data_IF_898463679680
#
_entry.id   IF_898463679680
#
_cell.length_a   1.000
_cell.length_b   1.000
_cell.length_c   1.000
_cell.angle_alpha   90.00
_cell.angle_beta   90.00
_cell.angle_gamma   90.00
#
_symmetry.space_group_name_H-M   'P 1'
#
loop_
_entity.id
_entity.type
_entity.pdbx_description
1 polymer ?
#
# COMPACT_ATOMS: atom_id res chain seq x y z
N UNK A 1 17.70 18.75 -12.92
CA UNK A 1 18.25 17.30 -13.22
C UNK A 1 18.52 16.73 -12.43
N UNK A 2 19.09 16.75 -11.28
CA UNK A 2 19.67 15.59 -10.81
C UNK A 2 18.26 15.38 -9.24
N UNK A 3 17.36 15.93 -8.93
CA UNK A 3 16.83 15.78 -7.60
C UNK A 3 15.53 15.55 -8.41
N UNK A 4 15.40 15.37 -9.71
CA UNK A 4 14.54 14.13 -10.50
C UNK A 4 14.68 13.18 -10.72
N UNK A 5 16.04 13.00 -10.77
CA UNK A 5 16.15 11.77 -11.24
C UNK A 5 16.72 10.31 -9.83
N UNK A 6 16.43 11.37 -8.52
CA UNK A 6 16.27 10.31 -7.53
C UNK A 6 15.03 10.41 -7.07
N UNK A 7 13.91 11.18 -7.09
CA UNK A 7 12.79 10.56 -6.86
C UNK A 7 12.23 9.30 -7.83
N UNK A 8 12.67 9.03 -9.08
CA UNK A 8 12.27 7.99 -9.87
C UNK A 8 12.76 7.14 -9.09
N UNK A 9 14.35 7.09 -8.74
CA UNK A 9 14.85 5.92 -8.30
C UNK A 9 14.26 5.51 -7.02
N UNK A 10 13.95 6.10 -6.24
CA UNK A 10 12.72 6.17 -4.58
C UNK A 10 11.70 5.07 -5.44
N UNK A 11 10.69 5.68 -6.28
CA UNK A 11 9.77 5.23 -6.61
C UNK A 11 9.71 4.01 -7.18
N UNK A 12 10.80 3.62 -7.77
CA UNK A 12 11.05 2.19 -8.40
C UNK A 12 11.73 0.97 -7.36
N UNK A 13 12.60 1.59 -6.60
CA UNK A 13 12.74 0.91 -5.12
C UNK A 13 11.41 0.39 -4.24
N UNK A 14 10.44 1.43 -4.25
CA UNK A 14 9.34 1.38 -3.62
C UNK A 14 8.33 0.34 -3.95
N UNK A 15 8.14 -0.06 -5.30
CA UNK A 15 7.38 -0.76 -5.90
C UNK A 15 8.21 -2.21 -6.36
N UNK A 16 9.67 -2.59 -5.83
CA UNK A 16 10.20 -3.84 -5.71
C UNK A 16 10.28 -4.38 -4.64
N UNK A 17 10.11 -3.30 -3.22
CA UNK A 17 9.65 -3.31 -1.97
C UNK A 17 8.15 -3.74 -1.56
N UNK A 18 7.56 -3.38 -2.12
CA UNK A 18 6.01 -3.99 -2.05
C UNK A 18 6.02 -4.88 -2.29
N UNK A 19 6.30 -5.65 -3.14
CA UNK A 19 6.36 -7.40 -3.60
C UNK A 19 6.47 -8.27 -2.39
N UNK A 20 7.61 -7.28 -0.90
CA UNK A 20 8.29 -8.43 -0.45
C UNK A 20 7.06 -8.14 1.11
N UNK A 21 7.20 -6.56 1.13
CA UNK A 21 5.65 -6.54 2.48
C UNK A 21 4.41 -6.17 2.44
N UNK A 22 3.97 -6.29 0.97
CA UNK A 22 2.12 -6.16 0.93
C UNK A 22 1.75 -7.66 0.87
N UNK A 23 2.11 -8.18 2.21
CA UNK A 23 1.24 -9.51 2.48
C UNK A 23 -0.28 -8.48 3.19
N UNK A 24 -0.38 -7.45 3.55
CA UNK A 24 -1.56 -7.04 4.19
C UNK A 24 -1.97 -5.97 3.02
N UNK A 25 -3.41 -6.09 2.83
CA UNK A 25 -4.53 -5.14 2.39
C UNK A 25 -4.92 -5.60 1.18
N UNK A 26 -5.81 -5.83 1.03
CA UNK A 26 -7.05 -5.89 0.04
C UNK A 26 -6.72 -5.52 -1.44
N UNK A 27 -7.51 -6.51 -2.49
CA UNK A 27 -7.19 -5.70 -3.91
C UNK A 27 -7.12 -6.71 -5.21
N UNK A 28 -7.73 -7.91 -5.64
CA UNK A 28 -7.87 -8.76 -6.27
C UNK A 28 -7.25 -8.43 -7.57
N UNK A 29 -6.71 -9.23 -7.86
CA UNK A 29 -6.56 -9.73 -9.72
C UNK A 29 -6.35 -10.44 -9.99
N UNK A 30 -7.67 -11.53 -10.59
CA UNK A 30 -7.22 -13.10 -10.50
C UNK A 30 -6.44 -12.95 -12.30
N UNK A 31 -5.51 -13.98 -11.73
CA UNK A 31 -5.20 -14.22 -13.94
C UNK A 31 -5.02 -16.12 -13.46
N UNK A 32 -6.15 -15.99 -14.22
CA UNK A 32 -6.36 -17.44 -15.07
C UNK A 32 -5.77 -16.95 -16.58
N UNK A 33 -4.71 -18.09 -16.63
CA UNK A 33 -4.03 -18.64 -18.30
C UNK A 33 -3.36 -20.26 -17.96
N UNK A 34 -4.09 -20.79 -18.37
CA UNK A 34 -3.83 -22.26 -18.58
C UNK A 34 -2.99 -22.45 -19.70
N UNK A 35 -1.70 -22.95 -19.69
CA UNK A 35 -1.33 -23.43 -20.99
C UNK A 35 -0.07 -24.33 -20.50
N UNK A 36 -0.74 -25.69 -21.21
CA UNK A 36 0.05 -26.87 -21.08
C UNK A 36 1.09 -26.89 -21.64
N UNK A 37 2.04 -27.34 -21.44
CA UNK A 37 3.26 -27.40 -22.24
C UNK A 37 3.75 -28.83 -21.85
N UNK A 38 3.70 -29.97 -22.70
CA UNK A 38 4.66 -31.33 -22.46
C UNK A 38 5.91 -31.27 -22.73
N UNK A 39 6.47 -31.77 -21.80
CA UNK A 39 7.94 -31.83 -22.54
C UNK A 39 9.20 -32.45 -21.11
N UNK A 40 9.12 -34.23 -21.52
CA UNK A 40 10.50 -34.56 -21.13
C UNK A 40 10.85 -34.68 -20.06
N UNK A 41 10.86 -36.02 -19.49
CA UNK A 41 11.53 -36.57 -18.56
C UNK A 41 12.79 -37.03 -18.72
N UNK A 42 13.80 -36.41 -17.66
CA UNK A 42 15.15 -37.03 -17.85
C UNK A 42 15.45 -37.37 -16.14
N UNK A 43 15.50 -38.35 -16.03
CA UNK A 43 15.83 -38.89 -14.60
C UNK A 43 16.90 -38.81 -14.17
N UNK A 44 17.06 -37.25 -13.16
CA UNK A 44 18.15 -37.42 -12.08
C UNK A 44 17.78 -38.04 -10.75
N UNK A 45 18.49 -38.56 -10.15
CA UNK A 45 18.32 -38.99 -8.90
C UNK A 45 17.80 -38.08 -8.10
N UNK A 46 16.82 -37.67 -7.41
CA UNK A 46 16.79 -36.70 -6.15
C UNK A 46 17.76 -36.88 -4.81
N UNK A 47 19.01 -36.20 -4.61
CA UNK A 47 19.32 -35.97 -3.61
C UNK A 47 18.23 -35.42 -2.72
N UNK A 48 18.29 -36.29 -1.31
CA UNK A 48 17.85 -35.76 0.02
C UNK A 48 18.70 -34.27 0.44
N UNK A 49 18.36 -33.47 -0.66
CA UNK A 49 18.89 -32.37 0.18
C UNK A 49 17.89 -31.59 1.08
N UNK A 50 17.92 -30.60 1.93
CA UNK A 50 17.73 -29.57 2.68
C UNK A 50 17.62 -28.45 1.96
N UNK A 51 15.94 -28.13 1.67
CA UNK A 51 15.91 -26.86 1.01
C UNK A 51 16.43 -25.38 1.69
N UNK A 52 17.34 -25.39 0.60
CA UNK A 52 18.25 -23.44 0.73
C UNK A 52 17.85 -22.64 -0.08
N UNK A 53 17.75 -21.36 0.71
CA UNK A 53 17.75 -20.16 0.24
C UNK A 53 18.77 -19.45 -1.30
N UNK A 54 20.33 -20.30 -0.52
CA UNK A 54 21.21 -19.99 -1.63
C UNK A 54 22.12 -21.16 -2.54
N UNK A 55 22.69 -20.81 -3.06
CA UNK A 55 23.56 -22.16 -4.17
C UNK A 55 24.36 -22.75 -3.10
N UNK A 56 24.63 -22.04 -2.41
CA UNK A 56 26.08 -21.96 -1.57
C UNK A 56 26.23 -23.24 -0.17
N UNK A 57 26.32 -23.83 0.11
CA UNK A 57 26.50 -24.68 1.39
C UNK A 57 27.42 -24.16 2.35
N UNK A 58 28.19 -23.30 2.47
CA UNK A 58 29.35 -22.56 3.15
C UNK A 58 29.19 -21.35 3.14
N UNK A 59 27.98 -20.43 4.18
CA UNK A 59 27.54 -19.32 3.93
C UNK A 59 28.96 -18.28 4.97
N UNK A 60 29.43 -18.58 5.41
CA UNK A 60 30.51 -18.04 5.87
C UNK A 60 31.60 -17.49 5.44
N UNK A 61 31.53 -18.10 4.39
CA UNK A 61 32.69 -17.67 3.46
C UNK A 61 31.91 -16.42 2.31
N UNK A 62 30.61 -16.19 2.24
CA UNK A 62 30.70 -15.22 1.27
C UNK A 62 30.21 -13.90 2.22
N UNK A 63 29.37 -14.16 3.24
CA UNK A 63 29.28 -12.90 4.15
C UNK A 63 29.65 -12.99 5.74
N UNK A 64 29.82 -11.84 6.42
CA UNK A 64 29.88 -11.62 7.53
C UNK A 64 28.51 -11.65 8.23
N UNK A 65 27.80 -12.20 9.03
CA UNK A 65 26.29 -11.79 9.69
C UNK A 65 26.57 -11.12 10.91
N UNK A 66 26.13 -10.04 10.98
CA UNK A 66 25.74 -8.91 11.90
C UNK A 66 25.51 -9.63 12.91
N UNK A 67 25.70 -9.20 14.56
CA UNK A 67 24.79 -9.42 15.48
C UNK A 67 23.50 -9.57 15.20
N UNK A 68 22.57 -10.52 15.32
CA UNK A 68 21.54 -10.61 15.59
C UNK A 68 20.80 -11.32 16.67
N UNK A 69 21.35 -11.65 17.97
CA UNK A 69 20.87 -11.69 19.12
C UNK A 69 21.19 -11.18 20.35
N UNK A 70 20.19 -10.51 21.11
CA UNK A 70 20.49 -9.62 22.25
C UNK A 70 20.52 -7.83 21.78
N UNK A 71 19.94 -7.66 20.84
CA UNK A 71 19.78 -6.75 19.77
C UNK A 71 18.94 -5.97 21.05
N UNK A 72 19.22 -4.58 21.42
CA UNK A 72 17.95 -3.47 21.90
C UNK A 72 18.07 -2.60 21.00
N UNK A 73 16.24 -2.91 20.72
CA UNK A 73 15.96 -2.01 20.23
C UNK A 73 14.35 -1.33 21.24
N UNK A 74 14.42 0.00 20.38
CA UNK A 74 12.99 0.99 21.35
C UNK A 74 12.09 0.34 20.91
N UNK A 75 10.83 -0.02 21.68
CA UNK A 75 9.15 -0.34 21.20
C UNK A 75 8.52 0.20 22.02
N UNK A 76 8.82 1.55 22.12
CA UNK A 76 7.37 2.46 22.58
C UNK A 76 6.20 2.63 21.77
N UNK A 77 5.10 2.31 22.74
CA UNK A 77 3.67 2.80 21.87
C UNK A 77 3.45 3.70 23.10
N UNK A 78 2.70 4.58 21.99
CA UNK A 78 2.01 5.91 22.57
C UNK A 78 0.80 5.23 23.05
N UNK A 79 0.47 5.63 24.22
CA UNK A 79 -1.11 5.39 24.89
C UNK A 79 -2.15 5.96 24.08
N UNK A 80 -3.09 5.28 23.32
CA UNK A 80 -4.67 5.91 22.84
C UNK A 80 -5.60 6.74 24.02
N UNK A 81 -5.58 8.02 23.75
CA UNK A 81 -6.23 9.16 24.38
C UNK A 81 -7.62 9.16 23.69
N UNK A 82 -8.27 9.90 24.56
CA UNK A 82 -9.66 10.05 24.15
C UNK A 82 -10.17 11.45 23.44
N UNK A 83 -9.28 11.66 22.77
CA UNK A 83 -9.22 12.61 21.50
C UNK A 83 -8.55 11.50 20.39
N UNK A 84 -8.12 10.25 20.51
CA UNK A 84 -7.56 9.48 18.90
C UNK A 84 -8.89 8.92 19.13
N UNK A 85 -10.00 8.39 20.15
CA UNK A 85 -11.19 7.76 20.50
C UNK A 85 -12.20 8.42 20.10
N UNK A 86 -12.57 9.63 19.75
CA UNK A 86 -13.49 10.41 19.47
C UNK A 86 -12.92 11.05 17.91
N UNK A 87 -12.17 11.10 17.82
CA UNK A 87 -11.41 11.14 15.62
C UNK A 87 -12.01 10.06 15.24
N UNK A 88 -11.75 9.15 16.37
CA UNK A 88 -12.38 7.14 15.17
C UNK A 88 -14.12 7.30 15.36
N UNK A 89 -14.70 8.13 16.49
CA UNK A 89 -16.21 8.15 16.56
C UNK A 89 -16.58 9.31 15.39
N UNK A 90 -16.53 10.59 15.17
CA UNK A 90 -16.22 11.70 14.26
C UNK A 90 -16.31 10.69 12.78
N UNK A 91 -14.95 10.12 12.57
CA UNK A 91 -14.89 9.46 11.63
C UNK A 91 -16.41 8.37 10.90
N UNK A 92 -16.57 7.24 12.17
CA UNK A 92 -17.80 6.59 12.10
C UNK A 92 -19.07 7.39 11.58
N UNK A 93 -19.26 8.67 12.39
CA UNK A 93 -20.47 9.15 12.14
C UNK A 93 -20.76 9.92 11.14
N UNK A 94 -19.73 10.36 10.26
CA UNK A 94 -19.41 10.90 9.13
C UNK A 94 -19.41 9.68 7.79
N UNK A 95 -18.94 8.33 8.13
CA UNK A 95 -19.19 7.65 7.03
C UNK A 95 -20.65 6.85 7.18
N UNK A 96 -21.73 6.79 8.30
CA UNK A 96 -22.56 6.59 8.51
C UNK A 96 -23.60 7.59 8.40
N UNK A 97 -23.21 9.21 7.66
CA UNK A 97 -24.12 9.86 7.71
C UNK A 97 -25.06 9.46 6.37
N UNK A 98 -26.55 9.89 6.97
CA UNK A 98 -27.48 9.35 6.27
C UNK A 98 -28.09 10.58 5.56
N UNK A 99 -28.79 10.77 4.01
CA UNK A 99 -29.27 11.26 3.11
C UNK A 99 -30.62 12.00 3.85
N UNK A 100 -30.50 13.26 3.93
CA UNK A 100 -31.81 14.10 4.39
C UNK A 100 -32.46 14.91 3.09
N UNK A 101 -33.14 15.74 3.57
CA UNK A 101 -34.37 16.29 2.53
C UNK A 101 -34.44 17.70 2.69
N UNK A 102 -33.37 17.80 3.84
CA UNK A 102 -34.22 19.20 4.38
C UNK A 102 -32.75 20.27 3.60
N UNK A 103 -32.65 21.61 3.54
CA UNK A 103 -31.63 22.29 3.22
C UNK A 103 -30.10 22.33 3.59
N UNK A 104 -28.87 21.74 3.27
CA UNK A 104 -27.43 21.36 3.54
C UNK A 104 -27.05 22.53 4.49
N UNK A 105 -26.59 22.45 5.50
CA UNK A 105 -26.07 23.56 6.76
C UNK A 105 -24.57 22.84 6.73
N UNK A 106 -23.79 23.80 7.54
CA UNK A 106 -22.92 23.78 8.44
C UNK A 106 -22.51 22.24 9.07
N UNK A 107 -21.63 21.79 8.61
CA UNK A 107 -20.88 19.65 8.89
C UNK A 107 -22.05 18.79 7.82
N UNK A 108 -22.43 19.27 7.61
CA UNK A 108 -23.32 18.23 6.01
C UNK A 108 -22.07 17.75 5.11
N UNK A 109 -22.14 16.59 5.22
CA UNK A 109 -21.34 16.26 3.99
C UNK A 109 -22.39 16.49 2.95
N UNK A 110 -22.19 17.00 1.86
CA UNK A 110 -22.69 17.13 0.67
C UNK A 110 -22.51 16.65 -0.80
N UNK A 111 -22.64 15.88 -1.84
CA UNK A 111 -22.60 15.36 -3.07
C UNK A 111 -22.97 16.72 -3.79
N UNK A 112 -21.49 17.10 -5.07
CA UNK A 112 -22.31 18.22 -6.06
C UNK A 112 -21.97 17.68 -7.54
N UNK A 113 -21.99 18.14 -8.30
CA UNK A 113 -21.52 18.29 -9.58
C UNK A 113 -21.14 19.99 -9.70
N UNK A 114 -20.16 20.12 -10.15
CA UNK A 114 -19.97 21.70 -10.36
C UNK A 114 -19.22 21.89 -11.93
N UNK A 115 -19.24 23.69 -12.63
CA UNK A 115 -18.02 23.40 -13.76
C UNK A 115 -18.48 24.71 -13.96
N UNK A 116 -16.80 25.32 -13.37
CA UNK A 116 -16.11 26.61 -13.12
C UNK A 116 -16.40 27.35 -14.42
N UNK A 117 -16.57 28.10 -15.00
CA UNK A 117 -15.94 29.20 -15.90
C UNK A 117 -15.35 30.48 -15.52
N UNK A 118 -14.28 30.83 -16.54
CA UNK A 118 -13.59 32.05 -16.50
C UNK A 118 -14.15 32.66 -17.91
N UNK A 119 -14.26 33.78 -17.36
CA UNK A 119 -14.29 34.75 -18.51
C UNK A 119 -15.80 33.80 -19.70
N UNK A 120 -16.60 33.29 -19.19
CA UNK A 120 -17.21 32.00 -20.26
C UNK A 120 -17.08 30.36 -20.53
N UNK A 121 -15.57 30.56 -20.13
CA UNK A 121 -14.95 29.25 -20.79
C UNK A 121 -14.24 28.46 -19.51
N UNK A 122 -14.65 27.57 -19.92
CA UNK A 122 -14.15 26.27 -19.06
C UNK A 122 -12.58 26.34 -18.61
N UNK A 123 -12.27 25.66 -18.02
CA UNK A 123 -10.75 25.12 -17.62
C UNK A 123 -10.42 24.16 -17.23
N UNK A 124 -9.07 23.62 -17.01
CA UNK A 124 -8.60 22.39 -16.71
C UNK A 124 -8.73 22.71 -14.88
N UNK A 125 -9.69 21.25 -14.34
CA UNK A 125 -9.59 21.41 -13.04
C UNK A 125 -11.09 21.98 -12.92
N UNK A 126 -11.24 22.83 -13.04
CA UNK A 126 -12.86 23.64 -13.16
C UNK A 126 -14.55 22.70 -12.85
N UNK A 127 -14.06 21.51 -13.69
CA UNK A 127 -15.25 20.83 -13.45
C UNK A 127 -15.05 19.49 -12.53
N UNK A 128 -16.51 18.87 -12.18
CA UNK A 128 -16.21 18.00 -11.36
C UNK A 128 -17.42 17.16 -11.05
N UNK A 129 -17.86 15.80 -11.22
CA UNK A 129 -18.87 15.20 -11.25
C UNK A 129 -19.43 14.39 -9.65
N UNK A 130 -19.72 14.50 -9.25
CA UNK A 130 -20.29 13.62 -7.60
C UNK A 130 -18.76 13.93 -6.54
N UNK A 131 -18.86 15.32 -7.13
CA UNK A 131 -17.62 15.23 -5.64
C UNK A 131 -18.46 15.62 -4.00
N UNK A 132 -17.78 15.11 -3.36
CA UNK A 132 -17.92 14.91 -1.73
C UNK A 132 -17.44 15.94 -1.22
N UNK A 133 -17.52 16.82 -0.06
CA UNK A 133 -16.90 17.47 0.42
C UNK A 133 -18.12 17.54 2.11
N UNK A 134 -17.18 18.16 3.07
CA UNK A 134 -18.55 18.79 4.45
C UNK A 134 -18.18 20.34 3.84
N UNK A 135 -19.38 20.66 4.42
CA UNK A 135 -19.24 21.97 4.11
C UNK A 135 -19.09 22.23 5.80
N UNK A 136 -17.79 23.69 5.70
CA UNK A 136 -17.12 24.20 6.97
C UNK A 136 -15.73 23.35 7.65
N UNK A 137 -15.39 22.48 6.25
CA UNK A 137 -14.37 21.70 6.34
C UNK A 137 -13.02 22.32 5.69
N UNK A 138 -13.01 23.03 5.36
CA UNK A 138 -12.27 24.01 4.14
C UNK A 138 -11.28 23.84 3.16
N UNK A 139 -12.06 22.64 2.62
CA UNK A 139 -11.57 22.03 1.16
C UNK A 139 -11.73 22.32 0.27
N UNK A 140 -13.12 23.30 -0.14
CA UNK A 140 -13.47 24.47 -0.74
C UNK A 140 -12.85 25.64 0.01
N UNK A 141 -13.21 26.81 -1.55
CA UNK A 141 -13.20 28.05 -1.12
C UNK A 141 -14.05 28.42 -0.24
N UNK A 142 -13.99 29.13 0.57
CA UNK A 142 -15.45 29.16 1.66
C UNK A 142 -16.83 29.99 0.84
N UNK A 143 -15.90 30.66 -0.25
CA UNK A 143 -17.68 31.28 -0.66
C UNK A 143 -18.21 30.45 -1.41
N UNK A 144 -17.66 29.22 -1.89
CA UNK A 144 -17.95 27.57 -2.47
C UNK A 144 -18.89 27.12 -1.34
N UNK A 145 -18.22 27.22 -0.31
CA UNK A 145 -19.09 26.15 0.93
C UNK A 145 -20.45 26.71 1.63
N UNK A 146 -20.03 27.62 1.82
CA UNK A 146 -21.09 29.09 2.05
C UNK A 146 -22.11 29.36 0.75
N UNK A 147 -21.72 28.86 -0.63
CA UNK A 147 -22.88 29.32 -1.31
C UNK A 147 -23.86 27.79 -1.88
N UNK A 148 -23.46 26.83 -0.55
CA UNK A 148 -24.05 25.51 -0.89
C UNK A 148 -24.64 25.45 0.12
N UNK A 149 -24.73 26.06 1.79
CA UNK A 149 -25.68 26.49 2.23
C UNK A 149 -27.04 26.73 1.67
N UNK A 150 -28.34 26.39 2.40
CA UNK A 150 -29.40 26.64 2.02
C UNK A 150 -29.79 25.33 0.87
N UNK A 151 -28.92 25.12 0.24
CA UNK A 151 -29.41 24.45 -1.21
C UNK A 151 -29.87 23.11 -0.79
N UNK A 152 -31.02 22.48 -1.63
CA UNK A 152 -31.56 20.97 -1.43
C UNK A 152 -31.18 20.12 -2.54
N UNK A 153 -31.13 19.28 -2.51
CA UNK A 153 -31.32 17.96 -3.73
C UNK A 153 -31.65 18.34 -4.66
N UNK A 154 -30.88 18.38 -5.83
CA UNK A 154 -31.12 18.97 -7.21
C UNK A 154 -31.35 20.41 -7.43
N UNK A 155 -31.09 21.25 -6.38
CA UNK A 155 -30.68 22.39 -6.41
C UNK A 155 -29.73 23.17 -7.17
N UNK A 156 -29.72 23.91 -8.05
CA UNK A 156 -28.50 24.43 -9.20
C UNK A 156 -28.10 25.92 -8.89
N UNK A 157 -27.13 26.80 -8.53
CA UNK A 157 -27.20 27.62 -8.17
C UNK A 157 -25.40 28.09 -8.95
N UNK A 158 -25.55 29.39 -9.12
CA UNK A 158 -23.83 30.33 -9.57
C UNK A 158 -22.95 30.64 -8.47
N UNK A 159 -22.01 30.52 -8.22
CA UNK A 159 -21.55 30.90 -7.31
C UNK A 159 -20.19 31.60 -7.69
N UNK A 160 -20.21 32.53 -7.02
CA UNK A 160 -18.91 33.55 -7.33
C UNK A 160 -17.61 32.80 -6.78
N UNK A 161 -16.15 33.05 -7.19
CA UNK A 161 -15.43 33.01 -6.16
C UNK A 161 -14.41 33.97 -6.91
N UNK A 162 -13.59 34.66 -5.87
CA UNK A 162 -12.22 35.80 -6.60
C UNK A 162 -11.35 35.04 -6.09
N UNK A 163 -10.42 34.22 -7.03
CA UNK A 163 -9.45 33.57 -6.50
C UNK A 163 -8.26 34.63 -5.72
N UNK A 164 -7.60 34.33 -4.92
CA UNK A 164 -6.10 35.13 -4.63
C UNK A 164 -5.12 35.27 -5.34
N UNK A 165 -4.74 36.68 -5.48
CA UNK A 165 -3.83 37.33 -6.99
C UNK A 165 -2.40 36.28 -6.35
N UNK A 166 -2.02 35.91 -5.61
CA UNK A 166 -1.11 34.47 -5.15
C UNK A 166 -1.30 33.48 -5.34
N UNK A 167 -2.61 32.98 -6.22
CA UNK A 167 -2.99 31.35 -6.55
C UNK A 167 -2.16 30.98 -7.05
N UNK A 168 -1.68 29.59 -6.95
CA UNK A 168 -0.48 28.27 -7.84
C UNK A 168 -0.72 28.72 -9.17
N UNK A 169 -1.90 29.13 -9.56
CA UNK A 169 -2.17 29.04 -11.07
C UNK A 169 -2.36 29.93 -11.30
N UNK A 170 -1.28 30.86 -12.31
CA UNK A 170 -1.39 32.07 -12.68
C UNK A 170 -2.52 32.58 -13.52
N UNK A 171 -3.09 31.70 -14.30
CA UNK A 171 -4.26 31.76 -15.41
C UNK A 171 -5.09 31.93 -14.37
N UNK A 172 -5.36 31.56 -13.39
CA UNK A 172 -6.78 32.00 -12.45
C UNK A 172 -6.49 33.01 -11.20
N UNK A 173 -4.83 33.23 -11.00
CA UNK A 173 -4.78 34.33 -9.75
C UNK A 173 -5.16 35.53 -9.88
N UNK A 174 -5.85 35.92 -9.05
CA UNK A 174 -6.77 37.37 -9.16
C UNK A 174 -8.04 37.55 -9.95
N UNK A 175 -8.17 36.24 -10.35
CA UNK A 175 -9.82 36.18 -11.18
C UNK A 175 -10.70 35.94 -10.98
N UNK A 176 -11.92 36.47 -11.16
CA UNK A 176 -13.33 36.13 -10.54
C UNK A 176 -13.55 35.29 -11.41
N UNK A 177 -14.10 34.29 -10.79
CA UNK A 177 -14.84 32.55 -11.42
C UNK A 177 -16.10 32.19 -11.15
N UNK A 178 -16.84 31.81 -11.70
CA UNK A 178 -18.22 31.40 -11.94
C UNK A 178 -18.48 30.14 -11.56
N UNK A 179 -18.92 29.12 -10.77
CA UNK A 179 -19.05 27.88 -10.39
C UNK A 179 -20.51 27.85 -10.61
N UNK A 180 -21.21 26.84 -11.53
CA UNK A 180 -21.99 26.65 -11.94
C UNK A 180 -22.42 25.01 -10.63
N UNK A 181 -22.79 25.33 -9.69
CA UNK A 181 -23.16 23.90 -8.66
C UNK A 181 -24.18 23.37 -8.56
N UNK A 182 -24.26 22.20 -8.95
CA UNK A 182 -25.81 21.08 -8.49
C UNK A 182 -25.87 20.51 -7.44
N UNK A 183 -26.50 20.21 -6.33
CA UNK A 183 -26.71 19.68 -5.36
C UNK A 183 -26.75 18.08 -5.77
N UNK A 184 -26.03 16.87 -5.66
CA UNK A 184 -26.64 15.81 -5.89
C UNK A 184 -27.34 15.10 -4.89
N UNK A 185 -26.72 15.27 -3.49
CA UNK A 185 -26.93 14.92 -2.43
C UNK A 185 -26.64 15.77 -1.08
N UNK A 186 -27.17 15.76 -0.19
CA UNK A 186 -27.18 16.23 1.12
C UNK A 186 -27.12 15.02 2.32
N UNK A 187 -26.15 14.44 2.95
CA UNK A 187 -26.01 13.64 3.86
C UNK A 187 -25.42 14.21 5.12
N UNK A 188 -26.39 13.82 6.04
CA UNK A 188 -26.02 14.22 8.04
C UNK A 188 -25.69 13.23 8.65
N UNK A 189 -24.21 13.85 9.48
CA UNK A 189 -24.27 12.97 10.90
C UNK A 189 -24.90 12.69 11.62
N UNK A 190 -25.61 11.15 12.23
CA UNK A 190 -26.43 11.65 13.38
C UNK A 190 -25.89 11.74 14.93
N UNK A 191 -26.42 12.06 16.01
CA UNK A 191 -26.28 12.54 17.23
C UNK A 191 -25.43 11.08 17.25
N UNK A 192 -24.32 11.63 18.58
CA UNK A 192 -23.56 9.75 18.78
C UNK A 192 -24.43 9.46 20.07
N UNK A 193 -25.23 8.81 19.95
CA UNK A 193 -26.33 8.05 20.89
C UNK A 193 -26.42 6.66 21.13
N UNK A 194 -27.01 6.54 22.14
CA UNK A 194 -27.51 4.72 22.44
C UNK A 194 -28.23 4.43 21.11
N UNK A 195 -29.31 5.15 20.83
CA UNK A 195 -29.85 4.64 19.43
C UNK A 195 -28.82 4.72 18.15
N UNK A 196 -28.36 5.66 17.90
CA UNK A 196 -27.53 5.52 16.95
C UNK A 196 -26.23 4.35 16.73
N UNK A 197 -25.54 4.20 18.25
CA UNK A 197 -25.10 3.14 18.52
C UNK A 197 -25.50 1.72 17.91
N UNK A 198 -26.93 1.52 18.95
CA UNK A 198 -27.63 0.20 18.58
C UNK A 198 -27.82 -0.28 16.92
N UNK A 199 -28.46 1.14 16.08
CA UNK A 199 -28.42 1.40 14.68
C UNK A 199 -27.74 0.81 13.65
N UNK A 200 -26.15 1.49 13.94
CA UNK A 200 -25.07 1.55 13.19
C UNK A 200 -24.01 0.39 13.18
N UNK A 201 -23.48 -0.27 14.72
CA UNK A 201 -22.58 -0.89 15.24
C UNK A 201 -23.32 -2.12 16.38
N UNK A 202 -22.52 -3.10 16.46
CA UNK A 202 -22.91 -4.43 17.22
C UNK A 202 -22.66 -3.57 18.82
N UNK A 203 -23.04 -2.82 19.11
CA UNK A 203 -22.97 -2.32 20.27
C UNK A 203 -24.52 -1.63 20.87
N UNK A 204 -24.91 -1.58 21.98
CA UNK A 204 -25.64 -1.19 22.69
C UNK A 204 -25.75 0.54 23.17
N UNK A 205 -25.11 0.50 24.49
CA UNK A 205 -24.45 1.51 24.65
C UNK A 205 -23.16 2.73 23.95
N UNK A 206 -23.31 3.98 23.95
CA UNK A 206 -22.45 5.00 23.79
C UNK A 206 -20.80 4.06 24.24
N UNK A 207 -20.88 4.01 25.81
CA UNK A 207 -20.12 3.23 26.76
C UNK A 207 -19.35 2.39 25.80
N UNK A 208 -20.23 1.40 25.58
CA UNK A 208 -19.74 -0.03 24.97
C UNK A 208 -18.63 -0.14 23.82
N UNK A 209 -19.08 1.09 22.94
CA UNK A 209 -18.85 1.39 21.79
C UNK A 209 -17.44 2.02 22.23
N UNK A 210 -17.30 3.18 22.83
CA UNK A 210 -16.23 3.70 22.89
C UNK A 210 -15.03 2.58 23.46
N UNK A 211 -15.18 2.09 24.60
CA UNK A 211 -14.32 0.90 24.53
C UNK A 211 -13.85 0.14 23.44
N UNK A 212 -14.76 -0.38 22.77
CA UNK A 212 -14.12 -1.17 21.96
C UNK A 212 -13.43 -0.21 20.64
N UNK A 213 -13.83 0.99 20.35
CA UNK A 213 -13.06 1.49 19.65
C UNK A 213 -11.77 1.55 20.00
N UNK A 214 -11.55 2.03 22.04
CA UNK A 214 -9.76 2.13 22.67
C UNK A 214 -9.22 0.78 22.43
N UNK A 215 -10.18 -0.30 22.32
CA UNK A 215 -9.24 -1.74 22.19
C UNK A 215 -9.11 -1.95 21.14
N UNK A 216 -9.57 -1.46 19.95
CA UNK A 216 -9.46 -2.01 18.31
C UNK A 216 -7.85 -0.64 18.57
N UNK A 217 -7.95 0.14 18.43
CA UNK A 217 -6.74 1.50 18.73
C UNK A 217 -5.43 0.80 18.92
N UNK A 218 -6.07 0.08 20.32
CA UNK A 218 -4.71 -0.42 21.07
C UNK A 218 -4.22 -1.21 20.71
N UNK A 219 -5.16 -2.20 19.80
CA UNK A 219 -4.29 -3.85 19.57
C UNK A 219 -3.86 -3.40 18.36
N UNK A 220 -4.47 -2.26 17.27
CA UNK A 220 -3.65 -1.79 15.95
C UNK A 220 -2.26 -1.25 16.12
N UNK A 221 -2.13 -0.06 17.40
CA UNK A 221 -0.72 0.37 17.73
C UNK A 221 -0.21 -0.93 18.10
N UNK A 222 -0.49 -1.93 19.51
CA UNK A 222 0.18 -2.71 19.55
C UNK A 222 0.83 -3.62 18.50
N UNK A 223 0.10 -4.15 16.88
CA UNK A 223 0.16 -4.90 16.14
C UNK A 223 1.04 -3.37 15.26
N UNK A 224 1.01 -2.22 14.88
CA UNK A 224 2.34 -1.57 14.87
C UNK A 224 3.55 -1.27 14.86
N UNK A 225 3.59 -1.28 16.51
CA UNK A 225 4.91 -0.84 16.75
C UNK A 225 5.45 -2.56 16.77
N UNK A 226 5.27 -3.77 17.10
CA UNK A 226 5.54 -4.92 16.46
C UNK A 226 6.34 -4.99 14.86
N UNK A 227 5.69 -4.86 14.09
CA UNK A 227 5.73 -4.66 12.99
C UNK A 227 7.05 -3.59 12.58
N UNK A 228 6.84 -2.78 13.08
CA UNK A 228 8.18 -1.65 12.98
C UNK A 228 9.76 -1.96 14.14
N UNK A 229 9.08 -2.67 15.03
CA UNK A 229 10.42 -3.54 15.98
C UNK A 229 11.33 -4.66 14.92
N UNK A 230 10.60 -5.55 14.28
CA UNK A 230 10.67 -6.64 13.27
C UNK A 230 11.84 -5.83 12.35
N UNK A 231 10.56 -4.56 11.38
CA UNK A 231 11.62 -4.39 10.54
C UNK A 231 13.11 -3.59 10.82
N UNK A 232 12.87 -2.62 12.37
CA UNK A 232 14.24 -2.33 12.81
C UNK A 232 15.63 -3.17 13.30
N UNK A 233 14.76 -4.74 13.50
CA UNK A 233 15.74 -5.52 13.85
C UNK A 233 16.25 -5.95 12.62
N UNK A 234 15.46 -6.07 11.18
CA UNK A 234 15.67 -7.11 10.44
C UNK A 234 16.95 -5.87 9.42
N UNK A 235 16.62 -4.65 9.58
CA UNK A 235 17.30 -3.43 8.93
C UNK A 235 18.66 -3.27 9.88
N UNK A 236 18.95 -3.72 11.05
CA UNK A 236 19.97 -3.57 11.98
C UNK A 236 21.11 -4.78 11.66
N UNK A 237 20.37 -5.88 11.56
CA UNK A 237 21.43 -7.23 11.20
C UNK A 237 21.44 -6.75 9.68
N UNK A 238 20.39 -6.56 8.63
CA UNK A 238 21.16 -6.31 7.35
C UNK A 238 22.01 -5.13 7.31
N UNK A 239 22.22 -4.41 7.68
CA UNK A 239 23.11 -3.18 7.94
C UNK A 239 24.80 -3.24 8.12
N UNK A 240 24.45 -4.11 9.55
CA UNK A 240 25.88 -4.98 10.41
C UNK A 240 26.67 -6.19 9.33
N UNK A 241 25.56 -6.54 8.54
CA UNK A 241 26.21 -7.27 7.72
C UNK A 241 27.03 -7.51 6.51
N UNK A 242 28.50 -8.01 6.10
CA UNK A 242 29.04 -7.58 5.68
C UNK A 242 29.48 -8.47 4.89
N UNK A 243 29.08 -8.18 3.12
CA UNK A 243 29.15 -9.15 2.07
C UNK A 243 30.61 -9.34 1.38
N UNK A 244 31.22 -10.56 1.51
CA UNK A 244 33.20 -11.01 1.23
C UNK A 244 32.79 -10.66 -0.30
N UNK A 245 31.55 -11.57 -0.83
CA UNK A 245 31.59 -11.90 -2.23
C UNK A 245 30.14 -12.76 -2.45
N UNK A 246 29.89 -12.23 -3.76
CA UNK A 246 28.58 -12.73 -4.23
C UNK A 246 28.53 -14.03 -4.72
N UNK A 247 27.54 -15.29 -4.67
CA UNK A 247 27.52 -16.17 -5.10
C UNK A 247 26.92 -16.16 -6.73
N UNK A 248 27.47 -15.94 -7.64
CA UNK A 248 26.76 -15.71 -9.02
C UNK A 248 26.05 -16.27 -9.30
N UNK A 249 25.62 -17.33 -9.33
CA UNK A 249 24.62 -18.68 -9.41
C UNK A 249 23.09 -18.04 -9.61
N UNK A 250 23.17 -17.48 -7.52
CA UNK A 250 21.92 -17.01 -7.14
C UNK A 250 22.24 -15.35 -7.85
N UNK A 251 23.05 -14.90 -7.89
CA UNK A 251 22.64 -13.47 -8.51
C UNK A 251 22.11 -13.60 -9.92
N UNK A 252 22.42 -14.25 -10.73
CA UNK A 252 21.70 -14.47 -12.05
C UNK A 252 20.68 -14.83 -11.99
N UNK A 253 20.21 -15.42 -10.90
CA UNK A 253 19.00 -16.44 -10.79
C UNK A 253 17.96 -15.21 -10.49
N UNK A 254 18.26 -14.16 -9.58
CA UNK A 254 17.91 -13.12 -8.87
C UNK A 254 17.53 -11.75 -10.37
N UNK A 255 18.33 -12.05 -11.18
CA UNK A 255 18.19 -10.88 -12.35
C UNK A 255 17.29 -11.50 -12.96
N UNK A 256 17.65 -12.53 -13.48
CA UNK A 256 16.66 -13.30 -14.28
C UNK A 256 15.23 -13.24 -14.11
N UNK A 257 14.96 -13.26 -12.56
CA UNK A 257 13.18 -13.49 -11.76
C UNK A 257 12.45 -12.22 -11.72
N UNK A 258 13.92 -11.36 -11.37
CA UNK A 258 13.63 -9.37 -11.93
C UNK A 258 13.20 -9.53 -13.24
N UNK A 259 14.19 -9.27 -14.61
CA UNK A 259 13.72 -9.02 -15.59
C UNK A 259 12.47 -9.57 -15.65
N UNK A 260 12.05 -11.02 -15.68
CA UNK A 260 10.39 -12.02 -16.28
C UNK A 260 9.78 -10.93 -15.45
N UNK A 261 9.96 -10.42 -13.86
CA UNK A 261 8.25 -9.84 -13.19
C UNK A 261 8.21 -8.18 -13.79
N UNK A 262 9.41 -7.63 -14.35
CA UNK A 262 9.23 -6.27 -14.99
C UNK A 262 8.36 -6.63 -16.69
N UNK A 263 8.83 -7.90 -17.32
CA UNK A 263 8.17 -8.08 -18.32
C UNK A 263 6.57 -8.28 -18.49
N UNK A 264 6.51 -8.89 -17.06
CA UNK A 264 4.36 -9.33 -16.70
C UNK A 264 4.31 -7.57 -16.52
N UNK A 265 4.85 -6.63 -15.96
CA UNK A 265 4.19 -5.19 -16.16
C UNK A 265 4.31 -4.40 -17.16
N UNK A 266 5.13 -4.81 -18.17
CA UNK A 266 5.07 -4.59 -19.60
C UNK A 266 4.12 -5.13 -19.94
N UNK A 267 3.63 -5.96 -20.23
CA UNK A 267 2.93 -6.84 -20.72
C UNK A 267 1.26 -6.22 -19.87
N UNK A 268 1.18 -5.83 -19.07
CA UNK A 268 -0.13 -5.22 -17.95
C UNK A 268 -0.13 -3.88 -19.17
N UNK A 269 1.01 -3.27 -19.57
CA UNK A 269 0.66 -1.88 -20.15
C UNK A 269 0.48 -1.93 -21.81
N UNK A 270 0.54 -3.44 -22.21
CA UNK A 270 0.55 -3.89 -23.35
C UNK A 270 2.15 -3.48 -24.65
N UNK A 271 2.89 -3.28 -23.56
CA UNK A 271 4.61 -2.87 -24.07
C UNK A 271 5.52 -4.38 -23.99
N UNK A 272 6.64 -4.16 -24.64
CA UNK A 272 7.67 -4.69 -24.37
C UNK A 272 8.28 -4.39 -23.43
N UNK A 273 9.35 -4.70 -22.23
CA UNK A 273 10.00 -4.38 -21.45
C UNK A 273 10.98 -3.29 -22.04
N UNK A 274 11.70 -3.21 -23.28
CA UNK A 274 12.31 -2.00 -23.70
C UNK A 274 11.31 -0.84 -23.89
N UNK A 275 10.35 -1.01 -24.42
CA UNK A 275 9.00 -0.27 -24.33
C UNK A 275 9.04 0.90 -22.92
N UNK A 276 8.48 -0.12 -22.17
CA UNK A 276 8.05 0.26 -21.05
C UNK A 276 9.14 1.09 -20.13
N UNK A 277 10.86 0.31 -20.30
CA UNK A 277 11.82 1.10 -19.34
C UNK A 277 12.12 2.65 -20.57
N UNK A 278 11.90 3.05 -21.61
CA UNK A 278 12.28 3.61 -21.86
C UNK A 278 10.63 4.79 -22.16
N UNK A 279 10.16 4.64 -21.95
CA UNK A 279 8.33 5.53 -21.41
C UNK A 279 9.25 5.66 -19.87
N UNK A 280 9.63 5.04 -19.10
CA UNK A 280 10.44 5.56 -18.14
C UNK A 280 11.07 6.36 -17.77
N UNK A 281 11.65 6.67 -18.96
CA UNK A 281 13.17 7.39 -19.45
C UNK A 281 14.70 7.05 -18.62
N UNK A 282 13.98 5.45 -19.01
CA UNK A 282 15.48 4.60 -18.12
C UNK A 282 15.89 3.86 -19.47
N UNK A 283 17.73 4.29 -19.37
CA UNK A 283 18.39 3.39 -20.43
C UNK A 283 18.75 1.42 -20.02
N UNK A 284 19.00 0.98 -20.95
CA UNK A 284 19.06 0.09 -20.81
C UNK A 284 20.00 -0.42 -20.16
N UNK A 285 20.97 0.17 -19.95
CA UNK A 285 22.62 0.10 -18.91
C UNK A 285 22.00 0.30 -18.04
N UNK A 286 21.35 1.29 -17.48
CA UNK A 286 21.05 1.57 -16.28
C UNK A 286 19.93 0.96 -15.24
N UNK A 287 18.91 0.39 -16.87
CA UNK A 287 18.05 -0.52 -16.01
C UNK A 287 18.67 -1.95 -15.55
N UNK A 288 19.78 -2.59 -16.44
CA UNK A 288 21.00 -4.22 -16.20
C UNK A 288 21.42 -3.56 -14.71
N UNK A 289 21.57 -2.07 -14.65
CA UNK A 289 22.45 -1.91 -13.12
C UNK A 289 21.38 -1.89 -12.32
N UNK A 290 20.31 -1.08 -12.71
CA UNK A 290 19.45 -1.59 -11.35
C UNK A 290 19.17 -3.18 -10.87
N UNK A 291 18.96 -4.15 -12.10
CA UNK A 291 18.79 -5.23 -11.96
C UNK A 291 19.98 -6.00 -11.01
N UNK A 292 21.09 -5.80 -11.72
CA UNK A 292 21.99 -6.62 -10.86
C UNK A 292 22.14 -5.56 -8.82
N UNK A 293 21.47 -4.28 -8.94
CA UNK A 293 21.75 -3.72 -7.44
C UNK A 293 21.02 -4.40 -6.94
N UNK A 294 19.55 -4.74 -7.41
CA UNK A 294 18.27 -5.66 -6.76
C UNK A 294 18.44 -7.29 -6.35
N UNK A 295 19.43 -7.99 -7.41
CA UNK A 295 20.10 -9.12 -7.15
C UNK A 295 20.47 -8.96 -6.17
N UNK A 296 21.66 -8.12 -6.04
CA UNK A 296 22.98 -8.22 -4.78
C UNK A 296 22.31 -8.14 -3.74
N UNK A 297 20.69 -7.28 -3.34
CA UNK A 297 20.06 -6.73 -2.75
C UNK A 297 19.42 -8.22 -1.91
N UNK A 298 18.78 -9.01 -2.98
CA UNK A 298 18.04 -9.62 -2.37
C UNK A 298 19.37 -11.26 -2.08
N UNK A 299 20.19 -11.15 -2.72
CA UNK A 299 21.19 -11.97 -2.82
C UNK A 299 21.70 -12.20 -0.93
N UNK A 300 22.15 -10.39 -0.44
CA UNK A 300 22.59 -10.63 0.48
C UNK A 300 21.35 -10.71 1.55
N UNK A 301 19.85 -10.67 1.62
CA UNK A 301 19.32 -10.83 1.92
C UNK A 301 19.69 -12.84 2.23
N UNK A 302 19.25 -13.38 1.34
CA UNK A 302 18.93 -14.63 1.24
C UNK A 302 20.37 -15.29 2.69
N UNK A 303 21.52 -14.97 1.96
CA UNK A 303 22.36 -15.36 2.80
C UNK A 303 22.47 -14.81 3.89
N UNK A 304 22.13 -13.94 4.70
CA UNK A 304 22.03 -13.77 6.24
C UNK A 304 20.69 -14.70 6.57
N UNK A 305 19.74 -14.92 5.83
CA UNK A 305 18.39 -15.67 6.60
C UNK A 305 18.98 -17.16 6.34
N UNK A 306 19.62 -17.84 5.46
CA UNK A 306 20.25 -18.96 4.83
C UNK A 306 21.40 -19.16 6.19
N UNK A 307 22.17 -18.30 6.72
CA UNK A 307 23.39 -18.52 7.42
C UNK A 307 22.83 -18.22 9.26
N UNK A 308 21.76 -17.87 9.24
CA UNK A 308 20.80 -17.64 10.26
C UNK A 308 20.59 -18.93 10.92
N UNK A 309 19.84 -19.72 9.94
CA UNK A 309 19.08 -20.70 9.81
C UNK A 309 20.08 -21.90 10.28
N UNK A 310 21.17 -21.67 9.72
CA UNK A 310 22.53 -22.62 9.72
C UNK A 310 22.80 -22.69 11.42
N UNK A 311 23.21 -21.63 11.34
CA UNK A 311 23.62 -21.14 12.81
C UNK A 311 22.26 -22.00 13.82
N UNK A 312 21.09 -21.51 13.25
CA UNK A 312 20.14 -22.16 14.68
C UNK A 312 19.75 -23.24 14.41
N UNK A 313 20.19 -23.96 13.43
CA UNK A 313 19.43 -25.32 12.95
C UNK A 313 18.01 -25.67 12.52
N UNK A 314 17.75 -24.48 12.01
CA UNK A 314 16.43 -24.38 11.20
C UNK A 314 16.20 -24.81 9.91
N UNK A 315 15.27 -25.49 9.30
CA UNK A 315 15.30 -25.68 8.24
C UNK A 315 14.15 -25.33 7.75
N UNK A 316 13.59 -25.26 5.94
CA UNK A 316 12.92 -24.68 5.21
C UNK A 316 11.42 -26.25 5.21
N UNK A 317 12.03 -27.02 5.27
CA UNK A 317 11.67 -28.36 5.70
C UNK A 317 10.88 -28.83 6.37
N UNK A 318 10.82 -28.03 7.94
CA UNK A 318 10.36 -28.61 9.10
C UNK A 318 8.72 -28.28 9.09
N UNK A 319 8.03 -29.23 9.52
CA UNK A 319 7.07 -29.13 9.61
C UNK A 319 6.19 -27.51 9.85
N UNK A 320 6.61 -27.07 11.18
CA UNK A 320 6.39 -25.98 11.55
C UNK A 320 6.74 -24.83 10.53
N UNK A 321 7.72 -24.50 9.97
CA UNK A 321 7.90 -23.64 8.58
C UNK A 321 7.17 -24.00 7.02
N UNK A 322 6.65 -25.41 6.78
CA UNK A 322 5.91 -26.00 5.97
C UNK A 322 4.16 -25.08 5.86
N UNK A 323 3.70 -25.35 7.48
CA UNK A 323 2.46 -25.13 8.02
C UNK A 323 2.60 -23.33 7.65
N UNK A 324 3.48 -23.03 7.75
CA UNK A 324 4.12 -21.11 7.89
C UNK A 324 3.50 -20.54 6.35
N UNK A 325 4.71 -21.52 5.12
CA UNK A 325 4.66 -21.23 4.04
C UNK A 325 2.57 -21.75 3.29
N UNK A 326 1.98 -22.86 3.97
CA UNK A 326 0.54 -23.28 3.47
C UNK A 326 0.03 -21.68 3.89
N UNK A 327 -0.17 -21.38 5.12
CA UNK A 327 -1.30 -19.84 5.56
C UNK A 327 -0.69 -19.16 4.58
N UNK A 328 0.59 -18.78 4.39
CA UNK A 328 0.89 -17.64 3.81
C UNK A 328 0.09 -17.76 2.23
N UNK A 329 0.24 -18.77 1.91
CA UNK A 329 -0.30 -18.92 0.35
C UNK A 329 -1.60 -18.58 0.26
N UNK A 330 -2.81 -19.63 1.41
CA UNK A 330 -3.94 -19.20 1.32
C UNK A 330 -4.00 -17.84 2.04
N UNK A 331 -3.38 -16.95 2.77
CA UNK A 331 -3.92 -15.12 2.88
C UNK A 331 -3.55 -14.89 1.33
N UNK A 332 -2.67 -15.02 0.53
CA UNK A 332 -2.31 -14.71 -0.97
C UNK A 332 -3.27 -14.99 -1.54
N UNK A 333 -4.41 -15.71 -1.88
CA UNK A 333 -5.04 -16.19 -2.50
C UNK A 333 -4.61 -17.26 -3.56
N UNK A 334 -3.82 -17.19 -3.79
CA UNK A 334 -3.04 -17.86 -4.90
C UNK A 334 -3.05 -19.30 -4.64
N UNK A 335 -4.27 -20.37 -6.05
CA UNK A 335 -3.63 -21.51 -5.40
C UNK A 335 -2.56 -22.18 -6.10
N UNK A 336 -1.72 -22.49 -4.87
CA UNK A 336 -0.42 -23.37 -5.56
C UNK A 336 -0.96 -25.13 -5.48
N UNK A 337 -0.58 -25.75 -7.06
CA UNK A 337 -0.91 -26.86 -6.88
C UNK A 337 0.24 -27.37 -6.51
N UNK A 338 0.99 -27.58 -5.16
CA UNK A 338 2.32 -28.63 -4.75
C UNK A 338 2.27 -29.81 -4.85
N UNK A 339 1.85 -30.08 -6.44
CA UNK A 339 2.32 -31.16 -7.19
C UNK A 339 3.33 -32.49 -6.76
N UNK A 340 4.40 -31.46 -6.59
CA UNK A 340 5.99 -32.27 -6.38
C UNK A 340 6.19 -32.27 -4.69
N UNK A 341 5.80 -31.86 -4.25
CA UNK A 341 6.35 -32.16 -2.73
C UNK A 341 5.00 -33.41 -1.57
N UNK A 342 4.33 -34.01 -2.38
CA UNK A 342 3.77 -35.02 -2.16
C UNK A 342 3.92 -36.98 -2.66
N UNK A 343 4.99 -36.60 -3.34
CA UNK A 343 5.61 -37.78 -3.86
C UNK A 343 6.41 -38.93 -2.65
N UNK A 344 6.49 -38.16 -1.38
CA UNK A 344 7.48 -39.37 -0.20
C UNK A 344 6.18 -39.49 0.75
N UNK A 345 5.11 -39.69 1.05
CA UNK A 345 3.94 -39.79 1.90
C UNK A 345 2.79 -41.10 1.27
N UNK A 346 3.78 -42.57 0.92
CA UNK A 346 3.03 -43.98 0.89
C UNK A 346 4.41 -44.98 1.16
#
# INVERSE_FOLDING_TARGET
MIIMKKKIYLAMLAVCFALTASACGDGGAVITDGTKTEGAADGKKAETGTTRLVSVENVEKYITIGEYKGLTLDNTVDAITDDDVQAQIDEDLKDKAEPVSDAAKEGDLVTVNYTGTKDGQTFDGGTANNYDFVIGDGQMFEEFENGVIGMKKGDTKEIKIDFPSDYADETLAGKEVIYKVTVQNVRREGEFTDEWVAKNTDYTTVDDYRESIRSELEKNAKESAQEVLKNTAWSTVLENSEVKEYPQEDVDKAVSEFKKSMEVYAKQADMTLEEFTDSQGISQDDFDEQCQQYAEGKVKQNLIVQGIMDAEGLSLDDKESLQLQDKLVEQMGVSVSYTHLRAHET
#
